data_IF_531107678606
#
_entry.id   IF_531107678606
#
_cell.length_a   1.000
_cell.length_b   1.000
_cell.length_c   1.000
_cell.angle_alpha   90.00
_cell.angle_beta   90.00
_cell.angle_gamma   90.00
#
_symmetry.space_group_name_H-M   'P 1'
#
loop_
_entity.id
_entity.type
_entity.pdbx_description
1 polymer ?
#
# COMPACT_ATOMS: atom_id res chain seq x y z
N UNK A 1 30.11 22.59 11.71
CA UNK A 1 28.82 22.79 11.42
C UNK A 1 28.76 20.85 10.99
N UNK A 2 28.31 20.04 12.34
CA UNK A 2 27.49 18.62 11.37
C UNK A 2 26.32 18.45 11.50
N UNK A 3 25.76 18.40 10.33
CA UNK A 3 24.20 18.47 9.73
C UNK A 3 23.68 16.98 10.51
N UNK A 4 23.30 17.19 11.16
CA UNK A 4 22.43 15.66 11.41
C UNK A 4 21.29 15.54 10.45
N UNK A 5 21.37 15.14 9.39
CA UNK A 5 20.49 14.61 8.28
C UNK A 5 19.60 13.84 9.28
N UNK A 6 18.23 13.74 9.42
CA UNK A 6 17.43 13.07 9.87
C UNK A 6 17.60 11.94 9.30
N UNK A 7 17.85 11.09 10.10
CA UNK A 7 17.92 9.69 9.39
C UNK A 7 16.93 9.11 8.41
N UNK A 8 16.68 8.38 7.22
CA UNK A 8 15.95 8.19 6.51
C UNK A 8 14.93 7.40 6.91
N UNK A 9 13.36 8.18 6.39
CA UNK A 9 12.33 7.02 7.02
C UNK A 9 12.29 5.94 6.90
N UNK A 10 11.75 5.18 8.21
CA UNK A 10 12.21 3.28 8.15
C UNK A 10 11.27 2.80 7.09
N UNK A 11 11.68 1.79 6.27
CA UNK A 11 10.68 0.99 5.24
C UNK A 11 10.20 0.22 6.21
N UNK A 12 8.83 -0.05 5.94
CA UNK A 12 8.01 -0.74 6.82
C UNK A 12 7.42 -1.59 6.10
N UNK A 13 7.28 -2.07 4.60
CA UNK A 13 6.90 -3.11 3.72
C UNK A 13 7.66 -3.22 2.29
N UNK A 14 7.46 -3.62 2.00
CA UNK A 14 7.99 -4.22 0.53
C UNK A 14 7.10 -5.12 -0.61
N UNK A 15 7.23 -4.54 -1.84
CA UNK A 15 6.12 -5.90 -2.83
C UNK A 15 7.01 -5.30 -4.12
N UNK A 16 7.46 -6.64 -4.71
CA UNK A 16 8.07 -7.00 -6.21
C UNK A 16 6.64 -6.83 -7.08
N UNK A 17 6.97 -5.96 -8.05
CA UNK A 17 5.75 -5.99 -9.31
C UNK A 17 5.66 -7.33 -9.74
N UNK A 18 4.96 -7.95 -9.79
CA UNK A 18 4.60 -9.31 -10.95
C UNK A 18 5.28 -9.14 -11.69
N UNK A 19 5.11 -8.45 -12.56
CA UNK A 19 5.56 -8.41 -14.24
C UNK A 19 6.78 -8.19 -14.69
N UNK A 20 7.06 -7.10 -13.74
CA UNK A 20 8.66 -6.37 -14.02
C UNK A 20 9.14 -6.24 -13.30
N UNK A 21 10.52 -7.48 -12.60
CA UNK A 21 11.30 -7.42 -11.42
C UNK A 21 12.02 -6.14 -11.27
N UNK A 22 12.16 -5.06 -12.19
CA UNK A 22 12.96 -3.82 -11.86
C UNK A 22 12.18 -3.13 -11.19
N UNK A 23 11.05 -3.33 -10.63
CA UNK A 23 9.71 -2.44 -9.93
C UNK A 23 9.80 -3.04 -8.95
N UNK A 24 9.73 -1.99 -7.69
CA UNK A 24 9.65 -3.18 -6.23
C UNK A 24 8.52 -1.58 -5.41
N UNK A 25 7.50 -1.43 -5.17
CA UNK A 25 7.08 -0.78 -4.14
C UNK A 25 7.38 -0.90 -2.62
N UNK A 26 7.96 0.36 -2.16
CA UNK A 26 7.93 0.18 -0.55
C UNK A 26 7.47 1.09 0.03
N UNK A 27 6.79 0.78 1.28
CA UNK A 27 5.92 1.57 2.19
C UNK A 27 6.86 2.39 3.30
N UNK A 28 6.45 3.13 3.55
CA UNK A 28 7.35 3.57 4.48
C UNK A 28 6.72 4.16 5.35
N UNK A 29 7.35 4.08 6.74
CA UNK A 29 7.00 5.55 7.97
C UNK A 29 6.33 6.49 7.67
N UNK A 30 6.72 7.72 6.59
CA UNK A 30 6.12 9.17 6.37
C UNK A 30 5.10 9.06 5.67
N UNK A 31 4.42 7.77 5.55
CA UNK A 31 3.33 7.45 4.91
C UNK A 31 2.96 8.12 3.30
N UNK A 32 4.55 7.77 2.83
CA UNK A 32 4.17 7.68 1.51
C UNK A 32 5.17 5.89 1.11
N UNK A 33 4.57 5.41 -0.39
CA UNK A 33 4.82 4.89 -1.03
C UNK A 33 6.08 5.27 -1.65
N UNK A 34 7.35 4.59 -2.15
CA UNK A 34 8.39 4.90 -3.09
C UNK A 34 7.98 3.68 -4.15
N UNK A 35 8.08 3.79 -5.32
CA UNK A 35 8.61 3.32 -6.61
C UNK A 35 9.63 2.96 -7.07
N UNK A 36 10.72 1.77 -6.42
CA UNK A 36 11.81 1.88 -6.99
C UNK A 36 12.27 1.51 -8.31
N UNK A 37 13.16 1.56 -9.06
CA UNK A 37 13.40 0.58 -9.99
C UNK A 37 15.08 0.65 -9.90
N UNK A 38 15.48 -1.16 -9.65
CA UNK A 38 16.24 -1.33 -9.44
C UNK A 38 17.56 -1.47 -10.45
N UNK A 39 16.73 -1.55 -11.56
CA UNK A 39 17.88 -1.22 -12.85
C UNK A 39 18.83 0.15 -12.68
N UNK A 40 17.73 0.63 -12.45
CA UNK A 40 18.50 2.16 -12.70
C UNK A 40 18.55 2.91 -11.32
N UNK A 41 18.69 2.18 -10.16
CA UNK A 41 19.10 2.15 -8.86
C UNK A 41 18.21 3.48 -8.01
N UNK A 42 17.12 3.98 -8.74
CA UNK A 42 16.41 5.26 -9.01
C UNK A 42 14.74 4.86 -8.11
N UNK A 43 14.29 6.03 -7.56
CA UNK A 43 13.04 6.11 -6.98
C UNK A 43 12.70 6.63 -7.96
N UNK A 44 11.55 6.07 -8.94
CA UNK A 44 10.68 6.87 -10.10
C UNK A 44 9.76 7.86 -9.79
N UNK A 45 9.24 7.11 -8.47
CA UNK A 45 7.57 8.28 -8.39
C UNK A 45 7.76 7.72 -6.60
N UNK A 46 7.24 8.71 -5.80
CA UNK A 46 6.10 8.93 -4.93
C UNK A 46 4.85 8.86 -4.49
N UNK A 47 4.16 7.55 -4.17
CA UNK A 47 2.89 8.03 -3.84
C UNK A 47 2.62 8.55 -2.69
N UNK A 48 1.90 9.52 -2.89
CA UNK A 48 1.64 10.40 -1.39
C UNK A 48 -0.33 10.07 -1.54
N UNK A 49 -0.61 9.62 -0.48
CA UNK A 49 -2.25 9.57 -0.02
C UNK A 49 -2.65 8.74 1.25
N UNK A 50 -1.80 8.31 2.28
CA UNK A 50 -2.24 7.56 3.09
C UNK A 50 -1.87 8.87 4.04
N UNK A 51 -2.33 8.63 5.34
CA UNK A 51 -2.46 10.22 6.66
C UNK A 51 -0.94 9.16 7.30
N UNK A 52 -1.34 7.84 7.77
CA UNK A 52 -0.02 7.33 8.84
C UNK A 52 0.53 6.27 7.44
N UNK A 53 1.86 5.68 8.67
CA UNK A 53 2.82 4.87 7.78
C UNK A 53 2.18 3.60 7.25
N UNK A 54 3.30 3.11 6.04
CA UNK A 54 2.27 1.72 5.24
C UNK A 54 2.46 0.70 6.11
N UNK A 55 1.59 0.12 5.97
CA UNK A 55 1.48 -1.09 7.09
C UNK A 55 0.77 -2.42 6.20
N UNK A 56 0.74 -2.18 5.08
CA UNK A 56 0.79 -3.56 3.50
C UNK A 56 0.72 -2.87 2.05
N UNK A 57 0.81 -3.76 1.21
CA UNK A 57 1.39 -3.47 0.06
C UNK A 57 1.06 -5.09 -0.45
N UNK A 58 -0.27 -4.59 -1.68
CA UNK A 58 0.10 -5.70 -2.27
C UNK A 58 -0.85 -5.72 -4.00
N UNK A 59 0.15 -6.05 -4.94
CA UNK A 59 0.04 -6.05 -6.72
C UNK A 59 -1.23 -6.80 -6.68
N UNK A 60 -1.56 -6.41 -7.86
CA UNK A 60 -2.56 -7.25 -8.77
C UNK A 60 -2.59 -7.17 -9.80
N UNK A 61 -1.78 -8.16 -11.11
CA UNK A 61 -1.41 -8.45 -11.98
C UNK A 61 -2.82 -8.49 -12.90
N UNK A 62 -3.78 -8.78 -12.48
CA UNK A 62 -4.62 -9.42 -13.49
C UNK A 62 -5.66 -7.82 -13.68
N UNK A 63 -5.41 -6.73 -12.48
CA UNK A 63 -5.91 -5.59 -12.75
C UNK A 63 -5.63 -4.29 -12.95
N UNK A 64 -3.92 -5.01 -12.80
CA UNK A 64 -3.05 -3.70 -13.29
C UNK A 64 -3.26 -2.71 -12.46
N UNK A 65 -3.34 -3.01 -11.08
CA UNK A 65 -3.10 -2.09 -9.98
C UNK A 65 -2.03 -2.60 -8.45
N UNK A 66 -2.00 -1.71 -7.88
CA UNK A 66 -1.19 -1.77 -6.69
C UNK A 66 -2.34 -1.19 -5.57
N UNK A 67 -2.45 -2.24 -4.26
CA UNK A 67 -3.17 -2.00 -3.21
C UNK A 67 -2.20 -1.11 -2.25
N UNK A 68 -2.41 -0.34 -1.40
CA UNK A 68 -1.89 -0.41 -0.51
C UNK A 68 -2.54 0.19 1.26
N UNK A 69 -1.97 -0.49 2.02
CA UNK A 69 -3.29 -0.53 3.40
C UNK A 69 -2.39 0.32 4.38
N UNK A 70 -2.89 1.32 5.07
CA UNK A 70 -1.86 2.40 6.26
C UNK A 70 -2.59 1.98 7.35
N UNK A 71 -1.88 2.68 8.64
CA UNK A 71 -2.02 2.75 10.07
C UNK A 71 -3.43 3.19 10.22
N UNK A 72 -3.64 4.04 9.08
CA UNK A 72 -5.34 5.28 8.93
C UNK A 72 -6.17 4.07 8.48
N UNK A 73 -6.08 2.76 8.73
CA UNK A 73 -7.39 2.38 8.40
C UNK A 73 -7.98 2.64 7.11
N UNK A 74 -7.39 3.07 6.15
CA UNK A 74 -7.76 3.07 4.88
C UNK A 74 -7.00 2.33 4.06
N UNK A 75 -7.28 2.33 2.70
CA UNK A 75 -6.95 0.91 1.62
C UNK A 75 -6.71 1.93 0.32
N UNK A 76 -6.00 2.46 -0.24
CA UNK A 76 -5.46 3.27 -1.35
C UNK A 76 -5.41 2.13 -2.51
N UNK A 77 -6.15 2.54 -3.89
CA UNK A 77 -5.50 1.68 -4.99
C UNK A 77 -5.20 2.91 -6.06
N UNK A 78 -3.73 2.32 -6.53
CA UNK A 78 -2.78 2.71 -6.90
C UNK A 78 -3.23 1.82 -8.42
N UNK A 79 -3.19 2.95 -10.09
CA UNK A 79 -2.50 2.46 -11.09
C UNK A 79 -1.40 1.78 -10.88
N UNK A 80 -1.20 0.93 -11.53
CA UNK A 80 0.37 0.25 -12.01
C UNK A 80 0.98 0.60 -12.99
N UNK A 81 0.25 1.43 -14.61
CA UNK A 81 0.80 1.45 -15.20
C UNK A 81 0.79 3.38 -15.36
N UNK A 82 0.29 4.08 -14.70
CA UNK A 82 0.30 5.61 -14.38
C UNK A 82 0.36 5.84 -13.18
N UNK A 83 0.83 4.83 -11.57
CA UNK A 83 0.82 5.26 -10.58
C UNK A 83 -0.40 6.49 -9.63
N UNK A 84 -1.36 6.37 -10.64
CA UNK A 84 -1.90 7.66 -9.90
C UNK A 84 -3.33 6.70 -9.21
N UNK A 85 -3.65 7.80 -8.15
CA UNK A 85 -4.81 6.81 -7.11
C UNK A 85 -5.90 7.27 -7.89
N UNK A 86 -6.68 5.87 -8.15
CA UNK A 86 -7.79 5.29 -8.53
C UNK A 86 -9.01 5.77 -7.69
N UNK A 87 -8.80 5.01 -6.16
CA UNK A 87 -9.82 4.82 -5.40
C UNK A 87 -8.79 4.99 -3.88
N UNK A 88 -9.94 5.22 -2.88
CA UNK A 88 -9.42 5.07 -1.52
C UNK A 88 -10.41 4.81 -0.66
N UNK A 89 -10.40 3.46 -0.04
CA UNK A 89 -11.32 3.12 0.84
C UNK A 89 -10.95 2.67 2.39
N UNK A 90 -12.18 3.38 3.08
CA UNK A 90 -11.62 3.45 4.20
C UNK A 90 -12.35 1.82 5.09
N UNK A 91 -11.59 1.39 5.59
CA UNK A 91 -12.10 0.20 6.53
C UNK A 91 -13.25 0.33 7.16
N UNK A 92 -14.27 -0.29 7.32
CA UNK A 92 -15.31 -0.05 8.42
C UNK A 92 -15.21 -0.53 9.86
N UNK A 93 -14.91 0.37 10.65
CA UNK A 93 -14.32 0.07 11.96
C UNK A 93 -16.13 -0.17 13.14
N UNK A 94 -15.75 -0.62 13.89
CA UNK A 94 -16.96 -0.76 14.46
C UNK A 94 -16.95 0.77 15.66
N UNK A 95 -18.33 0.86 15.55
CA UNK A 95 -18.88 2.36 16.34
C UNK A 95 -17.92 2.31 17.45
N UNK A 96 -17.14 3.76 18.18
CA UNK A 96 -16.54 3.84 18.77
C UNK A 96 -15.05 3.73 18.74
N UNK A 97 -14.54 2.94 17.89
CA UNK A 97 -12.74 3.04 17.69
C UNK A 97 -12.50 3.90 16.74
N UNK A 98 -11.09 4.32 17.34
CA UNK A 98 -10.11 5.01 16.31
C UNK A 98 -9.64 4.54 14.96
N UNK A 99 -9.72 5.20 14.08
CA UNK A 99 -9.07 4.36 12.44
C UNK A 99 -8.18 4.38 12.77
N UNK A 100 -7.94 3.75 13.48
CA UNK A 100 -5.93 3.42 13.63
C UNK A 100 -5.66 1.42 13.62
N UNK A 101 -4.43 1.02 13.14
CA UNK A 101 -4.14 0.29 13.57
C UNK A 101 -3.82 -0.83 12.43
N UNK A 102 -2.56 -1.68 12.43
CA UNK A 102 -1.67 -2.46 11.36
C UNK A 102 -3.06 -3.15 10.48
N UNK A 103 -2.61 -2.90 9.45
CA UNK A 103 -3.37 -3.00 8.05
C UNK A 103 -3.03 -4.12 7.09
N UNK A 104 -2.79 -5.78 6.90
CA UNK A 104 -2.16 -6.55 6.06
C UNK A 104 -3.16 -6.41 4.88
N UNK A 105 -2.36 -6.72 4.00
CA UNK A 105 -3.43 -6.91 2.82
C UNK A 105 -2.96 -7.99 2.03
N UNK A 106 -3.83 -8.86 1.10
CA UNK A 106 -3.07 -10.04 0.11
C UNK A 106 -3.73 -10.18 -0.82
N UNK A 107 -3.45 -10.48 -1.87
CA UNK A 107 -4.20 -10.94 -3.13
C UNK A 107 -4.58 -12.34 -2.85
N UNK A 108 -6.02 -12.80 -3.28
CA UNK A 108 -5.78 -14.11 -3.70
C UNK A 108 -5.18 -14.94 -4.70
N UNK A 109 -5.00 -15.94 -4.96
CA UNK A 109 -4.40 -16.75 -6.61
C UNK A 109 -5.28 -16.50 -7.26
N UNK A 110 -6.61 -16.01 -7.73
CA UNK A 110 -7.46 -15.45 -8.35
C UNK A 110 -7.30 -13.94 -8.64
N UNK A 111 -6.40 -13.37 -8.21
CA UNK A 111 -5.87 -11.82 -8.63
C UNK A 111 -7.33 -10.85 -8.41
N UNK A 112 -8.74 -11.54 -7.65
CA UNK A 112 -9.56 -10.69 -7.91
C UNK A 112 -9.78 -10.26 -6.73
N UNK A 113 -9.61 -11.24 -5.65
CA UNK A 113 -10.21 -11.23 -4.61
C UNK A 113 -9.35 -10.23 -3.42
N UNK A 114 -9.24 -9.56 -2.53
CA UNK A 114 -7.96 -8.66 -1.28
C UNK A 114 -8.62 -9.41 0.08
N UNK A 115 -7.94 -10.25 0.57
CA UNK A 115 -8.10 -10.17 1.88
C UNK A 115 -6.80 -9.13 2.60
N UNK A 116 -8.18 -8.62 3.88
CA UNK A 116 -7.68 -7.35 4.30
C UNK A 116 -7.73 -8.58 5.80
N UNK A 117 -6.57 -7.98 6.66
CA UNK A 117 -6.72 -8.47 7.99
C UNK A 117 -5.92 -6.93 8.81
N UNK A 118 -6.99 -6.21 9.34
CA UNK A 118 -7.51 -5.52 10.24
C UNK A 118 -7.19 -6.02 11.73
N UNK A 119 -6.05 -5.35 12.34
CA UNK A 119 -5.98 -5.64 14.42
C UNK A 119 -7.40 -6.07 15.20
N UNK A 120 -8.20 -5.56 14.60
CA UNK A 120 -9.91 -5.77 15.00
C UNK A 120 -11.03 -6.55 14.26
N UNK A 121 -10.37 -7.00 13.10
CA UNK A 121 -11.21 -7.39 12.27
C UNK A 121 -10.47 -8.13 10.75
N UNK A 122 -11.40 -9.25 9.91
CA UNK A 122 -10.82 -9.70 8.69
C UNK A 122 -12.01 -9.87 8.09
N UNK A 123 -11.31 -9.04 6.76
CA UNK A 123 -12.56 -9.03 5.77
C UNK A 123 -11.89 -9.05 4.15
N UNK A 124 -12.68 -10.00 3.34
CA UNK A 124 -12.66 -9.97 1.99
C UNK A 124 -13.22 -8.97 1.26
N UNK A 125 -12.22 -8.24 -0.09
CA UNK A 125 -12.72 -7.68 -0.66
C UNK A 125 -13.02 -7.69 -2.41
N UNK A 126 -13.98 -7.31 -3.41
CA UNK A 126 -13.56 -7.19 -4.08
C UNK A 126 -12.72 -6.20 -5.01
N UNK A 127 -11.68 -6.47 -5.85
CA UNK A 127 -10.70 -5.58 -6.08
C UNK A 127 -10.90 -4.79 -6.59
N UNK A 128 -11.66 -5.43 -7.83
CA UNK A 128 -12.41 -4.76 -8.98
C UNK A 128 -12.86 -3.01 -8.55
N UNK A 129 -13.76 -3.45 -7.58
CA UNK A 129 -15.13 -2.78 -7.08
C UNK A 129 -14.22 -1.81 -5.80
N UNK A 130 -13.32 -2.31 -5.44
CA UNK A 130 -13.53 -2.60 -3.73
C UNK A 130 -14.45 -2.28 -2.93
N UNK A 131 -15.53 -3.48 -3.05
CA UNK A 131 -16.38 -3.34 -2.34
C UNK A 131 -16.28 -4.90 -1.29
N UNK A 132 -16.89 -4.75 0.28
CA UNK A 132 -16.70 -5.90 0.67
C UNK A 132 -18.11 -7.26 0.38
#
# INVERSE_FOLDING_TARGET
MTTFMPPPPASTFLAFHPQDNNIIAIGMEDSTIHIYNVRVDEVKIRLKGHQKRITGLAFSNSLHILVSSGADAQLCVWATDSWEKKKSVAIQMPAGKTPSGDTRVQFNSDQNRLLVVHETQIAIYDASKMER
#
